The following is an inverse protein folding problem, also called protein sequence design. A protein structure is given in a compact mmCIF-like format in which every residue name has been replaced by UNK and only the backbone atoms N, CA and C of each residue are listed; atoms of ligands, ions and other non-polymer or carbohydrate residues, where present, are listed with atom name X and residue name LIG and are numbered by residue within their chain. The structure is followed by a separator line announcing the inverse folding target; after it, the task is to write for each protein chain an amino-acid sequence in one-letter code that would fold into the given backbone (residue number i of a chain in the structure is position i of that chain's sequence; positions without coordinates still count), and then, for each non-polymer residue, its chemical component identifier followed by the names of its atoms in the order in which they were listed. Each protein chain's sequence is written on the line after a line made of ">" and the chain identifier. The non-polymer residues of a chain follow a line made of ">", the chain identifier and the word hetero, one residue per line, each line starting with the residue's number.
data_IF_509782665314
#
_entry.id   IF_509782665314
#
_cell.length_a   1.000
_cell.length_b   1.000
_cell.length_c   1.000
_cell.angle_alpha   90.00
_cell.angle_beta   90.00
_cell.angle_gamma   90.00
#
_symmetry.space_group_name_H-M   'P 1'
#
loop_
_entity.id
_entity.type
_entity.pdbx_description
1 polymer ?
#
# COMPACT_ATOMS: atom_id res chain seq x y z
N UNK A 1 35.81 -1.24 -1.10
CA UNK A 1 34.44 -0.88 -2.37
C UNK A 1 33.12 -1.21 -1.57
N UNK A 2 32.50 -0.06 -0.35
CA UNK A 2 31.51 -0.48 0.09
C UNK A 2 30.48 0.51 -0.79
N UNK A 3 29.81 -0.37 -1.36
CA UNK A 3 28.68 -0.07 -2.45
C UNK A 3 27.45 -1.51 -2.13
N UNK A 4 26.97 -1.47 -0.37
CA UNK A 4 25.12 -1.52 -0.44
C UNK A 4 24.51 -1.45 0.52
N UNK A 5 25.11 -0.40 1.19
CA UNK A 5 24.01 0.05 2.11
C UNK A 5 23.00 0.96 1.53
N UNK A 6 23.30 2.06 0.04
CA UNK A 6 22.29 2.95 -0.55
C UNK A 6 21.17 1.93 -1.44
N UNK A 7 21.76 0.95 -1.96
CA UNK A 7 20.85 0.25 -2.89
C UNK A 7 19.88 -0.26 -2.15
N UNK A 8 20.09 -1.24 -0.91
CA UNK A 8 19.32 -1.82 0.11
C UNK A 8 18.33 -0.23 0.48
N UNK A 9 18.59 0.58 0.82
CA UNK A 9 17.67 2.04 0.98
C UNK A 9 16.75 2.12 0.09
N UNK A 10 17.28 2.10 -1.30
CA UNK A 10 16.64 2.49 -2.60
C UNK A 10 15.40 1.70 -2.97
N UNK A 11 15.91 0.25 -2.70
CA UNK A 11 15.19 -1.32 -2.56
C UNK A 11 13.93 -0.74 -1.56
N UNK A 12 14.24 -0.50 -0.40
CA UNK A 12 13.43 -0.52 0.64
C UNK A 12 12.63 0.66 0.45
N UNK A 13 13.12 1.85 -0.46
CA UNK A 13 11.99 2.78 -0.18
C UNK A 13 10.90 2.72 -0.93
N UNK A 14 11.36 1.76 -2.60
CA UNK A 14 9.99 1.75 -3.50
C UNK A 14 10.02 0.49 -3.07
N UNK A 15 9.92 -0.41 -1.84
CA UNK A 15 9.17 -1.59 -1.75
C UNK A 15 8.37 -1.05 -0.54
N UNK A 16 8.38 0.45 -0.13
CA UNK A 16 7.24 1.02 1.02
C UNK A 16 6.32 1.66 0.30
N UNK A 17 7.15 2.28 -0.56
CA UNK A 17 5.74 3.27 -1.66
C UNK A 17 5.24 2.69 -2.31
N UNK A 18 5.53 1.16 -2.85
CA UNK A 18 4.55 0.69 -3.57
C UNK A 18 3.13 0.27 -2.66
N UNK A 19 3.58 -0.74 -1.42
CA UNK A 19 2.91 -0.32 -0.59
C UNK A 19 2.01 0.42 -0.14
N UNK A 20 2.40 1.85 -0.27
CA UNK A 20 1.28 2.60 0.32
C UNK A 20 0.42 3.25 -1.82
N UNK A 21 1.25 2.80 -2.56
CA UNK A 21 0.22 2.86 -3.64
C UNK A 21 -0.80 1.94 -3.79
N UNK A 22 -0.66 0.84 -3.51
CA UNK A 22 -1.47 -0.08 -3.63
C UNK A 22 -2.65 0.08 -2.32
N UNK A 23 -2.37 0.43 -1.00
CA UNK A 23 -3.34 0.82 -0.14
C UNK A 23 -4.20 2.06 -0.38
N UNK A 24 -3.92 2.96 -1.11
CA UNK A 24 -4.47 4.33 -1.81
C UNK A 24 -5.22 3.63 -2.71
N UNK A 25 -4.99 2.49 -3.71
CA UNK A 25 -5.90 2.08 -4.24
C UNK A 25 -7.18 1.04 -3.77
N UNK A 26 -6.83 0.29 -2.59
CA UNK A 26 -7.91 0.07 -1.67
C UNK A 26 -8.91 0.73 -1.26
N UNK A 27 -8.50 2.01 -0.62
CA UNK A 27 -9.13 2.94 -0.44
C UNK A 27 -9.99 3.76 -1.20
N UNK A 28 -9.29 3.50 -2.28
CA UNK A 28 -10.35 4.21 -3.71
C UNK A 28 -11.63 3.12 -3.78
N UNK A 29 -11.14 2.09 -3.66
CA UNK A 29 -12.16 0.97 -4.12
C UNK A 29 -13.38 1.18 -3.19
N UNK A 30 -12.95 0.99 -2.06
CA UNK A 30 -13.94 0.91 -0.56
C UNK A 30 -14.83 2.63 -0.91
N UNK A 31 -13.96 3.62 -1.41
CA UNK A 31 -14.85 4.88 -1.86
C UNK A 31 -15.44 4.48 -2.60
N UNK A 32 -15.52 3.82 -4.04
CA UNK A 32 -16.29 3.71 -4.95
C UNK A 32 -17.51 2.64 -4.84
N UNK A 33 -17.02 1.76 -3.76
CA UNK A 33 -18.35 0.41 -2.97
C UNK A 33 -19.12 1.56 -2.47
N UNK A 34 -19.02 2.14 -1.57
CA UNK A 34 -19.41 3.00 -0.66
C UNK A 34 -20.78 3.68 -1.38
N UNK A 35 -20.22 4.45 -2.01
CA UNK A 35 -21.15 5.23 -2.91
C UNK A 35 -22.56 4.64 -3.77
N UNK A 36 -21.88 3.63 -3.86
CA UNK A 36 -23.28 2.54 -4.43
C UNK A 36 -23.51 2.37 -5.88
N UNK A 37 -23.48 3.49 -6.59
CA UNK A 37 -23.93 4.08 -7.48
C UNK A 37 -22.77 3.90 -8.99
N UNK A 38 -22.61 3.13 -9.60
CA UNK A 38 -22.04 2.86 -10.96
C UNK A 38 -21.28 1.62 -11.50
N UNK A 39 -21.20 0.76 -12.64
CA UNK A 39 -20.19 -0.09 -13.02
C UNK A 39 -18.93 -0.18 -12.36
N UNK A 40 -18.19 1.56 -11.69
CA UNK A 40 -17.11 1.63 -10.89
C UNK A 40 -17.35 1.03 -9.08
N UNK A 41 -18.51 0.63 -8.98
CA UNK A 41 -18.82 -0.09 -7.96
C UNK A 41 -18.54 -1.35 -8.32
N UNK A 42 -18.92 -2.10 -9.21
CA UNK A 42 -18.67 -3.27 -9.11
C UNK A 42 -17.41 -4.11 -9.64
N UNK A 43 -16.69 -3.13 -10.61
CA UNK A 43 -15.57 -3.10 -10.90
C UNK A 43 -14.47 -2.89 -9.62
N UNK A 44 -14.73 -2.48 -8.68
CA UNK A 44 -13.93 -1.65 -7.25
C UNK A 44 -14.03 -3.24 -6.35
N UNK A 45 -15.26 -3.73 -6.33
CA UNK A 45 -15.78 -5.05 -5.48
C UNK A 45 -14.90 -5.83 -5.99
N UNK A 46 -15.14 -6.45 -7.03
CA UNK A 46 -14.28 -7.38 -7.98
C UNK A 46 -12.71 -7.74 -7.89
N UNK A 47 -12.03 -6.21 -7.35
CA UNK A 47 -10.33 -6.09 -8.13
C UNK A 47 -9.96 -6.01 -6.82
N UNK A 48 -10.77 -5.31 -5.81
CA UNK A 48 -10.34 -5.03 -4.01
C UNK A 48 -9.83 -6.32 -3.77
N UNK A 49 -10.14 -7.42 -3.20
CA UNK A 49 -9.33 -9.01 -2.86
C UNK A 49 -7.71 -8.78 -3.80
N UNK A 50 -7.79 -8.47 -5.25
CA UNK A 50 -6.46 -8.19 -5.44
C UNK A 50 -5.55 -8.01 -4.84
N UNK A 51 -6.47 -6.09 -4.82
CA UNK A 51 -4.95 -5.58 -4.16
C UNK A 51 -4.54 -5.65 -3.07
N UNK A 52 -5.88 -6.30 -2.02
CA UNK A 52 -5.67 -6.90 -0.51
C UNK A 52 -4.67 -7.90 -1.04
N UNK A 53 -4.67 -9.07 -1.91
CA UNK A 53 -3.36 -9.87 -1.38
C UNK A 53 -2.25 -9.23 -1.93
N UNK A 54 -1.90 -8.70 -3.31
CA UNK A 54 -0.68 -7.79 -3.05
C UNK A 54 -0.21 -7.20 -2.20
N UNK A 55 -0.97 -6.48 -1.35
CA UNK A 55 -0.51 -5.23 -0.72
C UNK A 55 -0.09 -6.40 1.10
N UNK A 56 -0.64 -7.43 1.35
CA UNK A 56 -0.55 -8.60 1.98
C UNK A 56 0.87 -9.40 1.85
N UNK A 57 1.11 -9.73 0.54
CA UNK A 57 2.12 -10.24 -0.07
C UNK A 57 3.44 -9.30 0.23
N UNK A 58 3.58 -8.11 -0.29
CA UNK A 58 4.55 -6.75 -0.14
C UNK A 58 4.43 -6.66 0.97
N UNK A 59 3.65 -6.23 2.21
CA UNK A 59 4.29 -6.50 3.40
C UNK A 59 4.53 -7.68 4.60
N UNK A 60 4.38 -8.45 3.80
CA UNK A 60 5.25 -9.48 4.53
C UNK A 60 6.64 -9.93 4.21
N UNK A 61 6.80 -9.24 2.48
CA UNK A 61 8.54 -9.54 1.91
C UNK A 61 8.87 -8.14 3.00
N UNK A 62 8.61 -7.79 3.68
CA UNK A 62 9.30 -5.80 4.05
C UNK A 62 9.92 -6.84 5.24
N UNK A 63 11.25 -6.07 5.74
CA UNK A 63 11.99 -6.38 6.90
C UNK A 63 11.20 -5.64 8.14
N UNK A 64 11.38 -5.60 9.18
CA UNK A 64 11.19 -5.15 10.32
C UNK A 64 11.39 -3.66 10.21
N UNK A 65 12.10 -3.25 9.71
CA UNK A 65 12.06 -1.41 10.01
C UNK A 65 11.35 -1.18 8.65
N UNK A 66 11.35 -1.69 7.81
CA UNK A 66 10.02 -1.23 6.79
C UNK A 66 8.83 -1.49 6.90
N UNK A 67 8.21 -2.22 7.80
CA UNK A 67 7.14 -2.84 8.26
C UNK A 67 6.52 -1.45 9.31
N UNK A 68 7.56 -1.36 10.00
CA UNK A 68 7.56 -0.15 10.68
C UNK A 68 7.49 1.15 10.16
N UNK A 69 8.42 1.72 9.32
CA UNK A 69 7.98 2.82 8.37
C UNK A 69 6.55 2.86 7.69
N UNK A 70 6.04 1.94 7.00
CA UNK A 70 4.81 1.58 6.64
C UNK A 70 4.07 1.90 7.09
N UNK A 71 3.74 1.44 8.59
CA UNK A 71 2.88 1.89 9.87
C UNK A 71 2.77 2.97 10.25
N UNK A 72 3.98 3.56 10.31
CA UNK A 72 3.38 4.96 10.74
C UNK A 72 3.66 5.69 9.20
N UNK A 73 3.98 5.72 8.00
CA UNK A 73 3.12 6.28 7.03
C UNK A 73 1.83 6.02 7.11
N UNK A 74 1.29 4.88 7.14
CA UNK A 74 -0.55 4.77 7.16
C UNK A 74 -0.84 5.35 8.18
N UNK A 75 -0.24 5.63 9.42
CA UNK A 75 -0.73 6.57 10.39
C UNK A 75 -1.05 7.80 10.44
N UNK A 76 0.06 8.49 9.53
CA UNK A 76 -0.31 9.95 9.32
C UNK A 76 -1.17 10.33 8.27
N UNK A 77 -1.43 8.99 7.41
CA UNK A 77 -2.70 9.33 6.37
C UNK A 77 -4.08 8.87 7.20
N UNK A 78 -4.17 8.41 8.56
CA UNK A 78 -4.80 8.73 9.43
C UNK A 78 -5.11 9.48 10.22
N UNK A 79 -4.61 10.75 10.44
CA UNK A 79 -4.71 11.71 10.98
C UNK A 79 -5.62 12.68 10.48
N UNK A 80 -6.33 13.48 10.55
CA UNK A 80 -7.01 14.48 9.79
C UNK A 80 -6.55 15.81 10.29
N UNK A 81 -5.86 16.55 8.77
CA UNK A 81 -5.25 17.76 9.06
C UNK A 81 -6.46 18.82 9.51
#
# INVERSE_FOLDING_TARGET
>A
MTITRNDDEAMTRAAVERALAIHRSIAACHAHIARGDSVHAFTAALVLPCYQAEFLGLARLLDPAQQSELRTALQALREPV
#
